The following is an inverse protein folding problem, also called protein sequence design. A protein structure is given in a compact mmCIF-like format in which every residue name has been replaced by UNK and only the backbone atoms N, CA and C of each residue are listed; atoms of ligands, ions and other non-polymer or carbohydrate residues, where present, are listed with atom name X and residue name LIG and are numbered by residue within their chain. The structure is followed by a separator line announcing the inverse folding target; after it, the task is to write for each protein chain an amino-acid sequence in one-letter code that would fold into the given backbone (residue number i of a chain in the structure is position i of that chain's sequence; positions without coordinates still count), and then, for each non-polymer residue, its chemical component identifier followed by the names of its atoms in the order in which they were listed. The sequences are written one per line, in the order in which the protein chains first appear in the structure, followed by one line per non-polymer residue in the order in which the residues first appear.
data_IF_429645004954
#
_entry.id   IF_429645004954
#
_cell.length_a   1.000
_cell.length_b   1.000
_cell.length_c   1.000
_cell.angle_alpha   90.00
_cell.angle_beta   90.00
_cell.angle_gamma   90.00
#
_symmetry.space_group_name_H-M   'P 1'
#
loop_
_entity.id
_entity.type
_entity.pdbx_description
1 polymer ?
#
# COMPACT_ATOMS: atom_id res chain seq x y z
N UNK A 1 -8.46 -20.89 -17.68
CA UNK A 1 -9.26 -20.71 -16.20
C UNK A 1 -7.83 -21.57 -15.52
N UNK A 2 -7.67 -20.90 -14.17
CA UNK A 2 -6.70 -21.67 -13.31
C UNK A 2 -7.48 -22.82 -12.74
N UNK A 3 -6.42 -24.04 -12.52
CA UNK A 3 -7.01 -24.96 -11.74
C UNK A 3 -7.18 -24.74 -9.95
N UNK A 4 -8.18 -25.75 -9.55
CA UNK A 4 -7.74 -25.65 -7.87
C UNK A 4 -6.72 -25.52 -6.85
N UNK A 5 -5.43 -26.35 -7.76
CA UNK A 5 -4.19 -25.73 -6.61
C UNK A 5 -3.60 -24.69 -7.07
N UNK A 6 -3.46 -23.86 -8.77
CA UNK A 6 -3.07 -22.90 -9.26
C UNK A 6 -3.41 -21.85 -7.93
N UNK A 7 -4.71 -21.39 -8.28
CA UNK A 7 -5.57 -20.92 -7.07
C UNK A 7 -4.75 -20.98 -5.27
N UNK A 8 -4.48 -21.88 -4.95
CA UNK A 8 -4.15 -22.14 -3.93
C UNK A 8 -3.24 -21.22 -3.80
N UNK A 9 -2.03 -21.77 -4.97
CA UNK A 9 -0.58 -21.94 -4.63
C UNK A 9 -0.59 -19.45 -4.71
N UNK A 10 -1.46 -19.36 -5.81
CA UNK A 10 -1.86 -17.47 -5.75
C UNK A 10 -2.29 -16.98 -4.68
N UNK A 11 -3.67 -17.55 -4.36
CA UNK A 11 -4.54 -17.10 -2.76
C UNK A 11 -3.98 -17.14 -1.44
N UNK A 12 -3.21 -17.99 -1.01
CA UNK A 12 -2.64 -18.39 0.21
C UNK A 12 -1.46 -17.80 0.23
N UNK A 13 -1.15 -16.95 1.59
CA UNK A 13 -0.56 -15.87 1.55
C UNK A 13 0.57 -16.02 3.08
N UNK A 14 0.14 -17.11 3.74
CA UNK A 14 0.22 -17.19 4.92
C UNK A 14 1.94 -17.67 5.16
N UNK A 15 2.82 -17.88 6.17
CA UNK A 15 3.66 -18.71 6.34
C UNK A 15 4.29 -20.28 6.05
N UNK A 16 5.25 -19.89 4.84
CA UNK A 16 5.43 -20.92 4.58
C UNK A 16 4.63 -21.48 3.21
N UNK A 17 4.02 -20.79 2.45
CA UNK A 17 3.08 -20.75 1.51
C UNK A 17 3.99 -20.62 0.45
N UNK A 18 3.93 -21.21 -1.20
CA UNK A 18 4.82 -20.30 -1.69
C UNK A 18 4.99 -18.90 -2.25
N UNK A 19 3.48 -18.31 -2.43
CA UNK A 19 2.74 -16.44 -2.46
C UNK A 19 4.08 -15.70 -2.06
N UNK A 20 3.31 -16.52 -0.41
CA UNK A 20 3.87 -15.97 1.19
C UNK A 20 5.51 -15.69 1.11
N UNK A 21 6.03 -16.52 0.48
CA UNK A 21 6.76 -16.49 0.26
C UNK A 21 7.81 -15.59 -0.37
N UNK A 22 6.96 -15.34 -1.58
CA UNK A 22 7.48 -14.42 -2.69
C UNK A 22 7.05 -12.96 -1.84
N UNK A 23 5.90 -12.98 -1.46
CA UNK A 23 5.35 -11.57 -0.86
C UNK A 23 6.28 -10.87 -0.10
N UNK A 24 6.49 -12.06 1.15
CA UNK A 24 8.02 -11.25 2.10
C UNK A 24 9.20 -11.00 1.68
N UNK A 25 9.66 -10.94 0.27
CA UNK A 25 10.81 -10.63 -0.02
C UNK A 25 10.53 -8.81 -0.83
N UNK A 26 9.55 -8.43 -0.56
CA UNK A 26 9.33 -7.54 -1.10
C UNK A 26 9.35 -6.49 0.29
N UNK A 27 9.58 -5.14 0.14
CA UNK A 27 9.09 -3.94 1.30
C UNK A 27 7.52 -4.29 0.98
N UNK A 28 6.95 -3.95 2.14
CA UNK A 28 5.16 -4.16 2.10
C UNK A 28 4.45 -3.03 2.83
N UNK A 29 3.86 -2.16 2.11
CA UNK A 29 3.12 -1.15 3.36
C UNK A 29 2.22 -1.78 4.32
N UNK A 30 2.64 -1.76 5.60
CA UNK A 30 2.00 -2.16 6.89
C UNK A 30 1.49 -1.16 7.68
N UNK A 31 1.36 0.41 8.17
CA UNK A 31 0.30 0.90 8.31
C UNK A 31 0.75 2.35 8.25
N UNK A 32 -0.37 3.39 8.10
CA UNK A 32 -0.10 4.93 8.39
C UNK A 32 0.93 5.36 9.58
N UNK A 33 1.52 6.52 8.99
CA UNK A 33 2.63 6.81 10.17
C UNK A 33 1.65 7.80 10.96
N UNK A 34 0.68 7.40 10.44
CA UNK A 34 -0.44 8.77 11.85
C UNK A 34 -0.98 8.02 12.71
N UNK A 35 -1.27 6.56 12.86
CA UNK A 35 -1.11 5.54 13.58
C UNK A 35 -0.54 5.62 14.64
N UNK A 36 0.72 5.91 14.73
CA UNK A 36 1.59 5.84 15.57
C UNK A 36 2.71 7.45 15.53
N UNK A 37 1.36 8.73 16.02
CA UNK A 37 2.26 9.81 16.02
C UNK A 37 3.28 10.47 16.59
N UNK A 38 3.11 9.88 17.59
CA UNK A 38 4.28 10.50 18.89
C UNK A 38 5.12 9.23 19.26
N UNK A 39 6.02 9.65 19.75
CA UNK A 39 6.90 8.77 20.78
C UNK A 39 6.35 8.49 21.95
N UNK A 40 6.55 7.16 22.24
CA UNK A 40 5.43 6.80 23.64
C UNK A 40 3.94 6.23 23.28
N UNK A 41 3.61 6.70 22.01
CA UNK A 41 2.34 6.79 22.26
C UNK A 41 1.96 4.94 22.20
N UNK A 42 0.64 4.73 22.06
CA UNK A 42 -0.19 3.23 22.59
C UNK A 42 0.56 2.17 20.96
N UNK A 43 0.80 1.07 21.49
CA UNK A 43 1.49 0.24 20.18
C UNK A 43 -0.08 0.11 19.46
N UNK A 44 0.38 -0.27 17.95
CA UNK A 44 -0.78 -0.86 17.26
C UNK A 44 -0.54 -2.53 16.75
N UNK A 45 -1.57 -3.09 16.64
CA UNK A 45 -1.33 -4.50 15.59
C UNK A 45 -1.41 -4.36 14.42
N UNK A 46 -0.77 -4.76 13.45
CA UNK A 46 -0.82 -5.00 12.22
C UNK A 46 -1.12 -6.21 11.95
N UNK A 47 -1.92 -6.73 10.83
CA UNK A 47 -2.06 -7.85 10.31
C UNK A 47 -1.51 -8.09 9.08
N UNK A 48 -0.26 -8.86 8.68
CA UNK A 48 0.02 -9.06 7.63
C UNK A 48 0.54 -10.35 6.68
N UNK A 49 0.09 -10.79 5.53
CA UNK A 49 0.40 -12.06 5.11
C UNK A 49 0.04 -13.12 5.75
N UNK A 50 -1.44 -13.05 6.92
CA UNK A 50 -2.14 -13.99 7.86
C UNK A 50 -1.24 -13.64 9.03
N UNK A 51 -0.11 -12.89 9.41
CA UNK A 51 0.37 -13.16 10.71
C UNK A 51 0.29 -11.42 11.41
N UNK A 52 0.11 -11.54 12.76
CA UNK A 52 0.01 -10.69 13.40
C UNK A 52 1.08 -10.31 13.88
N UNK A 53 1.65 -9.03 14.08
CA UNK A 53 2.68 -8.18 14.56
C UNK A 53 1.92 -6.63 15.24
N UNK A 54 3.25 -6.05 16.38
CA UNK A 54 3.01 -5.39 16.86
C UNK A 54 3.87 -4.02 16.31
N UNK A 55 3.19 -2.41 15.82
CA UNK A 55 4.15 -1.64 15.52
C UNK A 55 3.82 -0.69 16.79
N UNK A 56 5.71 -0.22 17.17
CA UNK A 56 5.51 1.20 18.01
C UNK A 56 6.61 2.00 17.80
N UNK A 57 6.25 3.56 18.52
CA UNK A 57 7.00 4.50 18.38
C UNK A 57 7.67 4.65 19.43
N UNK A 58 9.37 4.37 19.29
CA UNK A 58 10.09 4.70 20.92
C UNK A 58 9.93 5.59 21.28
N UNK A 59 10.76 6.38 22.77
CA UNK A 59 11.23 7.24 23.11
C UNK A 59 11.89 8.08 22.19
N UNK A 60 13.20 7.75 21.35
CA UNK A 60 13.56 8.38 20.66
C UNK A 60 13.05 8.59 19.10
N UNK A 61 11.57 8.21 19.20
CA UNK A 61 10.60 8.74 17.76
C UNK A 61 11.28 7.44 16.58
N UNK A 62 11.93 5.99 16.73
CA UNK A 62 12.33 4.84 16.26
C UNK A 62 11.41 4.14 16.00
N UNK A 63 10.90 3.63 14.68
CA UNK A 63 9.86 3.11 14.22
C UNK A 63 10.20 1.40 14.75
N UNK A 64 9.09 1.00 15.95
CA UNK A 64 9.59 -0.84 15.79
C UNK A 64 8.56 -1.71 15.35
N UNK A 65 8.57 -2.60 14.86
CA UNK A 65 7.98 -3.38 14.15
C UNK A 65 8.38 -5.06 14.51
N UNK A 66 7.73 -5.91 15.37
CA UNK A 66 8.11 -7.21 16.18
C UNK A 66 6.87 -8.20 16.13
N UNK A 67 7.22 -9.52 16.17
CA UNK A 67 6.05 -9.93 16.30
C UNK A 67 5.63 -9.74 17.49
N UNK A 68 3.84 -10.62 17.21
CA UNK A 68 3.29 -9.53 18.40
C UNK A 68 3.07 -10.25 19.53
N UNK A 69 3.16 -11.58 19.36
CA UNK A 69 3.65 -12.46 20.75
C UNK A 69 4.80 -12.87 21.36
N UNK A 70 4.91 -11.74 22.83
CA UNK A 70 6.04 -12.02 23.67
C UNK A 70 6.58 -13.80 23.91
N UNK A 71 7.87 -13.37 24.04
CA UNK A 71 8.70 -14.29 23.54
C UNK A 71 8.52 -15.17 24.84
N UNK A 72 8.42 -14.73 26.04
CA UNK A 72 8.24 -15.40 27.59
C UNK A 72 6.96 -16.32 27.08
N UNK A 73 5.56 -15.92 27.17
CA UNK A 73 4.31 -16.87 27.63
C UNK A 73 3.27 -16.54 26.75
N UNK A 74 3.77 -15.94 25.46
CA UNK A 74 2.91 -15.14 24.08
C UNK A 74 1.75 -14.33 24.26
N UNK A 75 1.88 -13.30 25.79
CA UNK A 75 0.95 -12.31 25.50
C UNK A 75 0.92 -10.85 24.72
N UNK A 76 -0.23 -10.77 24.14
CA UNK A 76 0.00 -9.78 22.87
C UNK A 76 1.08 -8.60 23.35
N UNK A 77 1.68 -8.27 22.69
CA UNK A 77 2.74 -6.63 23.19
C UNK A 77 1.49 -6.00 22.44
N UNK A 78 0.74 -6.16 21.64
CA UNK A 78 -0.69 -4.81 21.29
C UNK A 78 -1.01 -4.03 22.58
N UNK A 79 -0.94 -5.01 23.53
CA UNK A 79 -1.35 -4.38 25.23
C UNK A 79 -0.12 -4.04 25.81
N UNK A 80 0.90 -3.87 25.75
CA UNK A 80 2.02 -3.38 26.08
C UNK A 80 1.90 -2.11 26.14
N UNK A 81 2.83 -1.67 26.99
CA UNK A 81 3.43 -0.21 26.96
C UNK A 81 4.71 -0.18 26.32
N UNK A 82 4.48 1.28 25.91
CA UNK A 82 5.88 1.83 24.99
C UNK A 82 6.32 2.88 25.98
N UNK A 83 7.79 2.72 26.42
CA UNK A 83 8.30 3.43 27.50
C UNK A 83 10.25 3.30 27.39
N UNK A 84 10.90 3.72 27.53
CA UNK A 84 11.83 3.94 28.04
C UNK A 84 12.95 3.31 26.99
N UNK A 85 12.30 3.51 25.34
CA UNK A 85 13.41 3.27 24.45
C UNK A 85 12.40 1.73 23.56
N UNK A 86 11.55 1.11 24.53
CA UNK A 86 11.33 -0.37 23.84
C UNK A 86 9.50 -0.29 24.21
N UNK A 87 9.34 -1.55 24.23
CA UNK A 87 7.68 -1.98 24.43
C UNK A 87 7.45 -3.03 25.48
N UNK A 88 6.94 -2.70 26.90
CA UNK A 88 7.02 -3.31 27.63
C UNK A 88 5.54 -4.13 27.85
N UNK A 89 6.12 -5.83 28.02
CA UNK A 89 4.79 -6.82 28.02
C UNK A 89 4.15 -6.59 29.49
N UNK A 90 2.93 -6.18 29.56
CA UNK A 90 2.40 -6.35 30.39
C UNK A 90 1.27 -7.49 31.56
N UNK A 91 2.20 -8.54 31.10
CA UNK A 91 2.17 -9.78 31.71
C UNK A 91 3.12 -9.93 32.71
N UNK A 92 4.24 -10.27 32.34
CA UNK A 92 5.54 -10.08 33.36
C UNK A 92 6.50 -9.23 32.86
N UNK A 93 6.93 -7.80 32.18
CA UNK A 93 7.46 -6.56 32.19
C UNK A 93 8.83 -7.05 31.15
N UNK A 94 8.97 -7.77 30.60
CA UNK A 94 9.69 -8.18 29.69
C UNK A 94 9.64 -6.73 28.65
N UNK A 95 10.81 -6.79 28.47
CA UNK A 95 10.77 -5.42 27.81
C UNK A 95 11.58 -5.67 26.36
N UNK A 96 11.39 -5.08 25.23
CA UNK A 96 12.19 -5.55 24.23
C UNK A 96 12.47 -4.06 23.64
N UNK A 97 13.37 -3.91 22.44
CA UNK A 97 13.69 -3.04 21.58
C UNK A 97 13.32 -2.76 20.40
N UNK A 98 13.52 -1.88 19.53
CA UNK A 98 13.11 -1.87 18.44
C UNK A 98 13.53 -2.70 17.01
N UNK A 99 14.74 -3.47 17.69
CA UNK A 99 15.81 -5.05 16.91
C UNK A 99 14.91 -5.91 18.00
N UNK A 100 14.14 -6.12 18.35
CA UNK A 100 14.08 -7.26 19.14
C UNK A 100 14.70 -7.94 20.15
N UNK A 101 16.09 -6.75 20.17
CA UNK A 101 16.93 -7.43 21.88
C UNK A 101 16.17 -7.80 23.15
N UNK A 102 15.97 -8.10 23.92
CA UNK A 102 15.03 -8.25 24.84
C UNK A 102 15.93 -7.50 26.07
N UNK A 103 15.78 -6.18 26.11
CA UNK A 103 16.08 -5.53 27.47
C UNK A 103 16.18 -5.66 28.81
N UNK A 104 14.52 -6.30 29.51
CA UNK A 104 14.66 -6.48 30.60
C UNK A 104 13.64 -7.68 30.66
N UNK A 105 13.99 -8.52 31.98
CA UNK A 105 13.55 -10.11 32.21
C UNK A 105 13.05 -9.64 33.64
N UNK A 106 12.18 -9.22 34.40
CA UNK A 106 12.22 -8.55 35.69
C UNK A 106 11.97 -9.72 36.55
N UNK A 107 11.36 -11.03 35.95
CA UNK A 107 11.24 -12.12 36.67
C UNK A 107 12.67 -13.53 36.40
N UNK A 108 13.36 -13.17 35.78
CA UNK A 108 14.63 -13.90 35.27
C UNK A 108 15.54 -13.71 35.48
N UNK A 109 16.75 -13.83 37.03
CA UNK A 109 17.74 -13.74 37.52
C UNK A 109 18.86 -13.86 37.01
N UNK A 110 18.96 -14.61 35.62
CA UNK A 110 20.10 -14.90 34.45
C UNK A 110 19.86 -14.13 33.94
N UNK A 111 20.90 -12.72 33.64
CA UNK A 111 21.27 -12.04 32.47
C UNK A 111 21.65 -12.44 31.45
N UNK A 112 22.28 -13.63 31.42
CA UNK A 112 22.73 -14.40 30.08
C UNK A 112 21.75 -14.91 29.26
N UNK A 113 20.55 -15.22 29.40
CA UNK A 113 19.51 -15.84 28.51
C UNK A 113 19.47 -14.60 27.94
N UNK A 114 19.10 -13.16 28.24
CA UNK A 114 18.87 -12.10 27.61
C UNK A 114 20.03 -12.33 25.79
N UNK A 115 21.19 -12.55 26.12
CA UNK A 115 21.72 -12.28 25.35
C UNK A 115 22.13 -13.53 23.93
N UNK A 116 21.07 -14.13 24.52
CA UNK A 116 21.08 -15.43 23.84
C UNK A 116 19.77 -16.00 23.01
N UNK A 117 18.79 -15.39 23.34
CA UNK A 117 17.41 -15.03 22.48
C UNK A 117 17.19 -13.27 21.82
N UNK A 118 16.89 -13.37 21.05
CA UNK A 118 15.96 -12.05 20.22
C UNK A 118 14.76 -12.55 19.38
N UNK A 119 13.84 -11.40 20.06
CA UNK A 119 12.83 -11.07 19.95
C UNK A 119 12.59 -10.80 18.30
N UNK A 120 11.38 -11.81 17.74
CA UNK A 120 11.13 -11.76 15.98
C UNK A 120 11.09 -9.82 15.89
N UNK A 121 11.71 -9.12 14.80
CA UNK A 121 11.96 -7.96 14.39
C UNK A 121 12.07 -7.71 13.44
N UNK A 122 11.96 -7.02 12.61
CA UNK A 122 11.51 -6.90 10.93
C UNK A 122 12.05 -4.71 10.81
N UNK A 123 12.72 -5.24 9.21
CA UNK A 123 13.16 -3.53 8.92
C UNK A 123 11.70 -2.89 8.97
N UNK A 124 11.57 -1.46 8.99
CA UNK A 124 10.96 -0.60 8.66
C UNK A 124 11.39 0.54 8.19
N UNK A 125 10.94 0.82 7.11
CA UNK A 125 11.19 1.69 6.69
C UNK A 125 10.02 3.07 6.35
N UNK A 126 10.08 4.67 6.84
CA UNK A 126 9.53 5.64 6.53
C UNK A 126 8.85 6.39 5.15
N UNK A 127 8.56 6.06 4.35
CA UNK A 127 8.25 7.04 2.96
C UNK A 127 6.55 7.24 2.60
N UNK A 128 6.49 8.34 2.21
CA UNK A 128 5.07 8.50 1.64
C UNK A 128 3.88 8.35 2.49
N UNK A 129 3.93 8.96 3.84
CA UNK A 129 2.89 8.49 4.93
C UNK A 129 2.83 7.92 5.53
N UNK A 130 3.91 6.67 5.11
CA UNK A 130 3.38 4.69 5.27
C UNK A 130 4.56 4.34 6.36
N UNK A 131 4.36 3.73 6.37
CA UNK A 131 5.52 2.35 7.14
C UNK A 131 5.63 1.13 6.75
N UNK A 132 6.83 0.95 5.84
CA UNK A 132 7.53 0.16 5.28
C UNK A 132 7.96 -0.91 5.80
N UNK A 133 7.37 -2.35 6.20
CA UNK A 133 7.93 -3.32 6.41
C UNK A 133 8.99 -4.85 5.48
N UNK A 134 9.85 -4.67 5.96
CA UNK A 134 10.84 -6.18 5.00
C UNK A 134 10.26 -7.48 6.18
N UNK A 135 9.32 -8.40 5.34
CA UNK A 135 9.48 -9.49 6.42
C UNK A 135 10.35 -10.75 6.00
N UNK A 136 11.20 -10.83 4.80
CA UNK A 136 11.88 -11.80 4.39
C UNK A 136 13.34 -12.22 5.24
N UNK A 137 14.34 -12.97 5.07
CA UNK A 137 15.43 -12.91 5.24
C UNK A 137 16.34 -12.05 5.48
N UNK A 138 16.49 -12.13 7.40
CA UNK A 138 17.63 -10.67 7.70
C UNK A 138 18.78 -10.87 6.78
N UNK A 139 19.05 -9.24 6.20
CA UNK A 139 19.98 -9.09 5.11
C UNK A 139 19.84 -9.24 3.35
N UNK A 140 18.52 -9.68 3.47
CA UNK A 140 18.68 -9.97 1.83
C UNK A 140 17.48 -8.95 1.24
N UNK A 141 16.81 -7.80 2.20
CA UNK A 141 16.52 -6.45 1.95
C UNK A 141 16.69 -6.10 0.61
N UNK A 142 15.88 -5.97 -0.53
CA UNK A 142 15.82 -5.53 -1.87
C UNK A 142 16.15 -3.99 -1.56
N UNK A 143 16.70 -3.18 -2.59
CA UNK A 143 16.66 -1.71 -2.13
C UNK A 143 15.04 -1.58 -2.57
N UNK A 144 15.10 0.10 -1.51
CA UNK A 144 13.37 0.30 -1.36
C UNK A 144 13.49 0.96 -2.63
N UNK A 145 12.19 0.89 -3.14
CA UNK A 145 11.56 1.63 -4.57
C UNK A 145 11.23 3.01 -4.48
N UNK A 146 12.12 3.84 -5.20
CA UNK A 146 12.17 5.02 -5.24
C UNK A 146 10.85 5.54 -6.41
N UNK A 147 9.71 5.32 -5.42
CA UNK A 147 8.13 5.92 -5.63
C UNK A 147 8.53 7.92 -5.86
N UNK A 148 7.98 8.03 -7.03
CA UNK A 148 8.27 9.93 -7.16
C UNK A 148 7.08 10.37 -6.21
N UNK A 149 6.81 10.19 -5.38
CA UNK A 149 5.37 10.36 -4.24
C UNK A 149 6.01 9.73 -2.81
N UNK A 150 7.19 9.20 -3.23
CA UNK A 150 7.99 8.47 -1.58
C UNK A 150 8.38 10.36 -1.24
N UNK A 151 9.34 10.96 -1.93
CA UNK A 151 9.48 12.51 -1.50
C UNK A 151 9.11 13.06 -1.85
N UNK A 152 7.51 12.75 -1.70
CA UNK A 152 6.68 14.53 -1.50
C UNK A 152 6.95 14.88 0.07
N UNK A 153 6.36 16.08 -0.04
CA UNK A 153 5.76 16.70 0.96
C UNK A 153 4.53 16.16 1.54
N UNK A 154 4.96 15.65 3.25
CA UNK A 154 4.12 15.63 3.80
C UNK A 154 2.50 16.04 3.41
N UNK A 155 2.47 17.27 3.56
CA UNK A 155 1.30 18.01 3.59
C UNK A 155 0.84 18.08 2.38
N UNK A 156 1.61 17.79 1.10
CA UNK A 156 0.82 17.36 -0.14
C UNK A 156 0.28 15.66 -0.10
N UNK A 157 0.77 15.27 0.37
CA UNK A 157 -0.03 13.85 0.47
C UNK A 157 -1.15 13.40 1.29
N UNK A 158 -1.93 12.92 0.42
CA UNK A 158 -3.24 12.24 0.79
C UNK A 158 -3.17 10.67 1.31
N UNK A 159 -2.89 10.29 2.39
CA UNK A 159 -2.95 8.46 2.71
C UNK A 159 -4.39 7.79 3.07
N UNK A 160 -4.76 7.26 2.04
CA UNK A 160 -6.25 6.97 2.58
C UNK A 160 -6.03 5.16 2.24
N UNK A 161 -6.32 4.72 3.59
CA UNK A 161 -6.91 2.92 3.70
C UNK A 161 -8.31 2.82 3.74
N UNK A 162 -8.53 1.63 2.95
CA UNK A 162 -9.63 1.16 2.77
C UNK A 162 -9.19 -0.89 3.03
N UNK A 163 -10.34 -1.41 4.09
CA UNK A 163 -9.97 -2.58 4.44
C UNK A 163 -11.01 -3.08 3.38
N UNK A 164 -10.78 -4.70 2.42
CA UNK A 164 -11.90 -5.25 1.89
C UNK A 164 -11.94 -6.69 2.55
N UNK A 165 -12.81 -7.12 3.02
CA UNK A 165 -13.02 -8.54 3.71
C UNK A 165 -12.74 -9.82 2.33
N UNK A 166 -11.57 -9.62 1.60
CA UNK A 166 -11.74 -10.74 0.77
C UNK A 166 -10.12 -11.10 0.53
N UNK A 167 -9.56 -12.31 -0.52
CA UNK A 167 -8.41 -12.23 -0.55
C UNK A 167 -7.68 -11.53 -1.57
N UNK A 168 -6.66 -11.11 -1.21
CA UNK A 168 -6.02 -10.09 -1.91
C UNK A 168 -5.51 -9.97 -3.15
N UNK A 169 -6.11 -11.33 -3.51
CA UNK A 169 -6.18 -11.70 -5.28
C UNK A 169 -6.94 -11.39 -5.90
N UNK A 170 -8.43 -10.86 -5.12
CA UNK A 170 -9.61 -10.34 -5.78
C UNK A 170 -9.27 -8.95 -5.98
N UNK A 171 -8.63 -8.35 -5.25
CA UNK A 171 -8.29 -6.94 -4.99
C UNK A 171 -7.56 -6.58 -6.02
N UNK A 172 -6.41 -7.69 -6.20
CA UNK A 172 -5.54 -7.42 -7.22
C UNK A 172 -6.28 -7.71 -8.98
N UNK A 173 -6.64 -8.42 -9.05
CA UNK A 173 -7.40 -8.56 -9.75
C UNK A 173 -8.43 -7.30 -10.66
N UNK A 174 -9.68 -7.00 -9.19
CA UNK A 174 -9.83 -6.00 -9.70
C UNK A 174 -9.23 -4.79 -9.81
N UNK A 175 -7.94 -4.27 -9.57
CA UNK A 175 -7.28 -2.68 -9.87
C UNK A 175 -6.59 -3.18 -10.76
N UNK A 176 -6.24 -4.42 -11.91
CA UNK A 176 -5.92 -4.43 -13.07
C UNK A 176 -6.93 -4.82 -14.39
N UNK A 177 -7.79 -5.51 -13.82
CA UNK A 177 -8.99 -5.26 -14.40
C UNK A 177 -9.60 -3.64 -15.15
N UNK A 178 -9.39 -3.77 -16.83
CA UNK A 178 -9.98 -2.47 -17.05
C UNK A 178 -11.66 -2.26 -18.05
N UNK A 179 -11.77 -3.76 -18.18
CA UNK A 179 -12.90 -4.01 -18.76
C UNK A 179 -14.23 -3.75 -17.96
N UNK A 180 -14.21 -4.07 -16.74
CA UNK A 180 -15.30 -3.39 -15.57
C UNK A 180 -15.64 -2.26 -15.19
N UNK A 181 -15.22 -1.36 -15.87
CA UNK A 181 -15.18 0.27 -15.14
C UNK A 181 -16.28 0.61 -16.56
N UNK A 182 -16.51 0.05 -17.23
CA UNK A 182 -17.35 0.56 -18.82
C UNK A 182 -18.85 -0.19 -18.08
N UNK A 183 -18.67 -0.66 -17.44
CA UNK A 183 -20.27 -1.14 -16.92
C UNK A 183 -20.61 -0.77 -15.52
N UNK A 184 -19.17 -1.13 -14.52
CA UNK A 184 -19.81 -1.27 -12.86
C UNK A 184 -19.59 0.28 -12.44
N UNK A 185 -18.55 0.89 -13.11
CA UNK A 185 -18.39 2.67 -12.45
C UNK A 185 -18.98 3.35 -13.58
N UNK A 186 -19.84 3.38 -14.15
CA UNK A 186 -20.47 3.82 -15.17
C UNK A 186 -21.17 5.53 -14.89
N UNK A 187 -22.38 4.69 -13.66
CA UNK A 187 -23.40 5.54 -12.96
C UNK A 187 -22.19 6.21 -11.77
N UNK A 188 -21.44 6.12 -11.40
CA UNK A 188 -20.54 6.49 -10.33
C UNK A 188 -19.33 7.98 -11.28
N UNK A 189 -19.44 7.47 -12.20
CA UNK A 189 -18.46 8.30 -13.49
C UNK A 189 -19.48 9.40 -13.90
N UNK A 190 -20.45 8.90 -14.10
CA UNK A 190 -21.83 10.06 -14.75
C UNK A 190 -22.12 11.03 -13.31
N UNK A 191 -21.49 10.39 -12.28
CA UNK A 191 -22.86 11.39 -10.85
C UNK A 191 -21.65 12.24 -10.55
N UNK A 192 -20.02 11.72 -10.46
CA UNK A 192 -19.09 12.54 -10.10
C UNK A 192 -19.12 14.08 -11.04
N UNK A 193 -19.56 14.37 -11.95
CA UNK A 193 -19.37 14.93 -12.82
C UNK A 193 -17.53 14.88 -13.91
N UNK A 194 -17.42 14.05 -13.40
CA UNK A 194 -16.17 13.41 -13.85
C UNK A 194 -16.25 13.37 -15.55
N UNK A 195 -16.01 13.98 -16.20
CA UNK A 195 -15.18 14.18 -17.55
C UNK A 195 -13.94 13.82 -17.09
N UNK A 196 -13.41 13.25 -17.98
CA UNK A 196 -11.90 12.00 -17.76
C UNK A 196 -10.86 12.82 -16.84
N UNK A 197 -11.53 12.91 -15.54
CA UNK A 197 -9.95 13.61 -14.72
C UNK A 197 -10.09 11.96 -13.89
N UNK A 198 -9.50 10.90 -14.59
CA UNK A 198 -9.04 10.10 -14.33
C UNK A 198 -7.48 10.23 -13.99
N UNK A 199 -6.80 10.31 -12.62
CA UNK A 199 -5.53 10.18 -12.93
C UNK A 199 -4.82 9.32 -13.40
N UNK A 200 -4.53 9.54 -14.43
CA UNK A 200 -3.37 8.72 -15.85
C UNK A 200 -4.13 8.84 -17.17
N UNK A 201 -4.86 9.82 -17.22
CA UNK A 201 -5.09 9.52 -18.93
C UNK A 201 -4.27 10.00 -19.69
N UNK A 202 -3.68 9.62 -20.24
CA UNK A 202 -2.49 10.47 -21.31
C UNK A 202 -2.90 11.08 -22.52
N UNK A 203 -3.04 11.74 -22.97
CA UNK A 203 -3.25 12.04 -24.53
C UNK A 203 -1.95 11.93 -25.50
N UNK A 204 -1.70 11.06 -25.74
CA UNK A 204 -0.55 10.78 -26.90
C UNK A 204 -0.46 11.75 -28.28
N UNK A 205 -1.19 12.88 -28.04
CA UNK A 205 -0.89 13.41 -29.21
C UNK A 205 -0.04 14.83 -28.95
N UNK A 206 0.81 14.56 -28.28
CA UNK A 206 2.12 15.22 -27.70
C UNK A 206 2.17 16.50 -27.58
N UNK A 207 0.75 16.96 -26.93
CA UNK A 207 0.82 18.29 -25.74
C UNK A 207 1.52 18.53 -24.72
N UNK A 208 2.32 18.95 -24.21
CA UNK A 208 2.72 19.31 -22.90
C UNK A 208 1.99 19.43 -21.72
N UNK A 209 1.67 18.09 -20.87
CA UNK A 209 0.74 18.40 -19.00
C UNK A 209 0.70 19.42 -19.16
N UNK A 210 -0.20 20.11 -18.91
CA UNK A 210 -0.64 21.45 -17.88
C UNK A 210 -0.40 21.13 -16.44
N UNK A 211 0.51 21.27 -15.40
CA UNK A 211 0.50 21.50 -14.55
C UNK A 211 -0.06 21.95 -13.32
N UNK A 212 -0.79 23.03 -13.84
CA UNK A 212 -1.58 23.98 -13.44
C UNK A 212 -2.97 23.74 -13.07
N UNK A 213 -3.42 22.42 -13.47
CA UNK A 213 -4.86 22.21 -12.87
C UNK A 213 -5.31 21.84 -11.58
N UNK A 214 -6.52 23.33 -11.25
CA UNK A 214 -6.43 23.26 -9.88
C UNK A 214 -7.33 21.54 -9.47
N UNK A 215 -6.83 21.59 -8.06
CA UNK A 215 -7.02 20.58 -7.47
C UNK A 215 -8.48 20.51 -6.74
N UNK A 216 -9.41 19.58 -6.93
CA UNK A 216 -10.47 19.97 -6.02
C UNK A 216 -10.93 20.01 -5.05
N UNK A 217 -10.87 20.92 -4.10
CA UNK A 217 -10.92 20.89 -2.58
C UNK A 217 -10.59 21.72 -1.99
N UNK A 218 -9.82 23.03 -2.70
CA UNK A 218 -9.68 24.25 -2.03
C UNK A 218 -10.64 25.04 -2.65
N UNK A 219 -11.31 25.21 -1.72
CA UNK A 219 -12.68 26.39 -1.82
C UNK A 219 -11.91 28.28 -2.36
N UNK A 220 -12.22 28.19 -3.36
CA UNK A 220 -11.34 29.85 -3.95
C UNK A 220 -12.54 30.63 -4.55
N UNK A 221 -13.04 31.40 -4.16
CA UNK A 221 -14.36 32.05 -4.87
C UNK A 221 -14.18 32.67 -6.24
N UNK A 222 -15.14 32.19 -7.01
CA UNK A 222 -15.44 32.95 -8.64
C UNK A 222 -14.49 33.75 -9.48
N UNK A 223 -13.93 33.31 -10.24
CA UNK A 223 -13.49 34.08 -11.16
C UNK A 223 -14.30 33.74 -12.63
N UNK A 224 -15.52 34.07 -13.44
CA UNK A 224 -15.79 34.25 -14.30
C UNK A 224 -15.27 34.43 -15.73
N UNK A 225 -13.89 33.53 -16.18
CA UNK A 225 -13.46 33.33 -16.97
C UNK A 225 -14.63 33.34 -18.40
N UNK A 226 -14.51 34.02 -19.30
CA UNK A 226 -15.16 34.10 -20.85
C UNK A 226 -14.03 32.99 -21.75
N UNK A 227 -14.76 31.84 -22.22
CA UNK A 227 -14.41 31.74 -24.26
C UNK A 227 -13.70 30.04 -23.78
N UNK A 228 -13.44 28.95 -23.03
CA UNK A 228 -13.31 27.65 -23.36
C UNK A 228 -14.56 27.32 -23.95
N UNK A 229 -14.46 26.43 -25.01
CA UNK A 229 -16.06 25.55 -25.61
C UNK A 229 -15.74 24.63 -24.83
N UNK A 230 -17.30 24.51 -24.16
CA UNK A 230 -18.29 23.77 -23.68
C UNK A 230 -17.48 22.52 -23.67
N UNK A 231 -16.82 21.48 -23.27
CA UNK A 231 -16.68 20.26 -23.21
C UNK A 231 -18.00 19.84 -22.68
N UNK A 232 -18.26 18.93 -23.66
CA UNK A 232 -19.77 18.28 -23.45
C UNK A 232 -19.29 17.43 -21.80
N UNK A 233 -20.34 17.70 -21.01
CA UNK A 233 -20.53 16.75 -19.73
C UNK A 233 -20.18 15.35 -20.11
N UNK A 234 -19.10 15.06 -19.22
CA UNK A 234 -18.41 13.49 -19.42
C UNK A 234 -19.31 12.14 -19.40
N UNK A 235 -19.32 11.94 -20.84
CA UNK A 235 -19.74 10.74 -21.42
C UNK A 235 -18.55 10.28 -21.19
N UNK A 236 -18.23 8.88 -20.60
CA UNK A 236 -16.97 7.76 -21.07
C UNK A 236 -16.90 7.82 -22.28
N UNK A 237 -15.65 7.47 -23.03
CA UNK A 237 -15.35 8.47 -24.49
C UNK A 237 -15.92 7.32 -25.91
N UNK A 238 -16.05 5.90 -25.03
CA UNK A 238 -16.30 4.79 -25.44
C UNK A 238 -17.40 3.94 -24.61
N UNK A 239 -18.32 3.38 -25.58
CA UNK A 239 -19.12 1.95 -25.38
C UNK A 239 -18.38 0.74 -25.27
N UNK A 240 -17.24 0.71 -26.19
CA UNK A 240 -16.23 -0.41 -25.81
C UNK A 240 -15.86 -0.75 -24.72
N UNK A 241 -17.32 -1.99 -24.24
CA UNK A 241 -16.28 -2.64 -22.80
C UNK A 241 -15.72 -3.65 -23.25
N UNK A 242 -14.84 -3.84 -23.99
CA UNK A 242 -13.98 -5.25 -24.46
C UNK A 242 -12.75 -4.29 -25.18
N UNK A 243 -12.28 -3.83 -24.35
CA UNK A 243 -10.80 -3.14 -24.64
C UNK A 243 -10.03 -3.84 -25.44
N UNK A 244 -9.05 -3.95 -26.28
CA UNK A 244 -7.93 -4.28 -26.87
C UNK A 244 -6.93 -4.19 -25.52
N UNK A 245 -5.84 -5.22 -25.14
CA UNK A 245 -5.05 -5.20 -24.21
C UNK A 245 -3.94 -5.57 -24.87
N UNK A 246 -2.72 -4.25 -24.77
CA UNK A 246 -1.47 -4.46 -25.15
C UNK A 246 -0.27 -4.61 -23.74
N UNK A 247 0.12 -5.30 -23.63
CA UNK A 247 0.95 -6.02 -22.22
C UNK A 247 2.45 -5.89 -22.82
N UNK A 248 3.27 -5.00 -21.68
CA UNK A 248 4.63 -5.08 -21.90
C UNK A 248 5.46 -5.35 -20.38
N UNK A 249 6.29 -6.14 -20.51
CA UNK A 249 6.74 -6.35 -18.86
C UNK A 249 7.90 -5.56 -19.09
N UNK A 250 7.63 -4.87 -17.72
CA UNK A 250 9.10 -4.38 -17.45
C UNK A 250 10.16 -4.93 -16.05
N UNK A 251 11.07 -4.25 -16.01
CA UNK A 251 12.08 -5.06 -14.57
C UNK A 251 11.51 -5.10 -13.66
N UNK A 252 10.21 -4.03 -13.22
CA UNK A 252 9.76 -3.74 -11.96
C UNK A 252 8.13 -4.65 -11.88
N UNK A 253 7.82 -5.28 -13.24
CA UNK A 253 6.29 -5.58 -12.89
C UNK A 253 6.05 -5.63 -15.15
N UNK A 254 5.05 -5.16 -14.76
CA UNK A 254 4.57 -4.93 -16.42
C UNK A 254 3.70 -3.69 -16.72
N UNK A 255 3.14 -2.94 -17.21
CA UNK A 255 2.41 -1.47 -17.92
C UNK A 255 1.51 -2.42 -19.00
N UNK A 256 0.15 -2.22 -19.23
CA UNK A 256 -0.58 -2.65 -20.05
C UNK A 256 -1.55 -1.54 -20.69
N UNK A 257 -1.62 -1.07 -21.98
CA UNK A 257 -2.58 -0.20 -22.74
C UNK A 257 -4.15 -1.23 -23.02
N UNK A 258 -4.96 -0.70 -22.16
CA UNK A 258 -6.61 -0.44 -22.99
C UNK A 258 -6.93 0.20 -23.89
N UNK A 259 -6.79 -0.18 -25.15
CA UNK A 259 -7.58 0.31 -26.33
C UNK A 259 -8.81 0.21 -26.49
N UNK A 260 -10.05 1.54 -26.84
CA UNK A 260 -11.18 1.83 -26.95
C UNK A 260 -11.22 2.04 -28.02
N UNK A 261 -11.84 2.11 -28.65
CA UNK A 261 -12.70 2.72 -29.80
C UNK A 261 -13.64 3.97 -29.23
N UNK A 262 -13.50 4.85 -29.99
CA UNK A 262 -14.23 6.10 -29.33
C UNK A 262 -15.74 6.15 -30.02
N UNK A 263 -16.43 6.13 -29.56
CA UNK A 263 -18.23 6.23 -30.46
C UNK A 263 -17.93 7.22 -31.34
N UNK A 264 -18.40 7.32 -32.24
CA UNK A 264 -18.69 8.50 -33.35
C UNK A 264 -17.38 8.54 -34.16
N UNK A 265 -16.24 8.15 -33.32
CA UNK A 265 -14.98 8.60 -34.36
C UNK A 265 -14.11 7.59 -34.66
N UNK A 266 -14.38 6.76 -35.86
CA UNK A 266 -13.22 5.64 -36.23
C UNK A 266 -12.29 5.73 -35.81
N UNK A 267 -11.51 6.58 -36.38
CA UNK A 267 -10.08 6.87 -36.16
C UNK A 267 -9.31 7.69 -34.79
N UNK A 268 -10.15 7.75 -33.73
CA UNK A 268 -9.65 7.46 -32.90
C UNK A 268 -9.79 6.96 -31.79
N UNK A 269 -9.11 6.76 -30.75
CA UNK A 269 -8.60 5.65 -30.11
C UNK A 269 -8.24 6.27 -28.68
N UNK A 270 -9.32 5.67 -27.49
CA UNK A 270 -9.32 5.63 -26.40
C UNK A 270 -8.34 5.11 -25.34
N UNK A 271 -7.10 5.31 -24.91
CA UNK A 271 -6.23 4.54 -24.64
C UNK A 271 -5.96 4.67 -22.56
N UNK A 272 -5.67 3.96 -21.70
CA UNK A 272 -5.37 3.61 -20.43
C UNK A 272 -4.18 3.01 -20.56
N UNK A 273 -3.53 3.51 -19.69
CA UNK A 273 -2.05 2.66 -19.71
C UNK A 273 -2.22 2.52 -18.18
N UNK A 274 -2.28 1.07 -17.71
CA UNK A 274 -2.02 1.08 -16.37
C UNK A 274 -0.67 0.34 -15.89
N UNK A 275 0.37 0.66 -14.94
CA UNK A 275 1.39 0.41 -15.17
C UNK A 275 1.21 -0.77 -13.17
N UNK A 276 1.59 -1.84 -13.70
CA UNK A 276 1.86 -2.58 -12.04
C UNK A 276 3.19 -2.75 -11.91
N UNK A 277 3.44 -2.52 -10.46
CA UNK A 277 4.45 -2.60 -9.98
C UNK A 277 4.63 -3.55 -8.98
N UNK A 278 5.33 -5.13 -9.25
CA UNK A 278 5.44 -6.31 -8.42
C UNK A 278 5.72 -5.66 -7.06
N UNK A 279 5.28 -6.50 -5.76
CA UNK A 279 3.77 -7.57 -6.51
C UNK A 279 2.97 -6.12 -5.77
N UNK A 280 2.91 -5.15 -4.81
CA UNK A 280 1.33 -4.14 -4.24
C UNK A 280 1.16 -3.25 -5.04
N UNK A 281 1.53 -2.50 -6.37
CA UNK A 281 1.22 -0.78 -6.60
C UNK A 281 0.67 -1.57 -7.63
N UNK A 282 -0.27 -1.20 -8.13
CA UNK A 282 -1.14 -0.66 -9.42
C UNK A 282 -1.16 0.51 -10.19
#
# INVERSE_FOLDING_TARGET
MLTAEENEVLCRVGPGTPMGTVLRRYWTPAFQLGDLPTPDCPPVRVTILGENFVAFRDTAGRLGFLDELCSHRGASLALGRVEDCGIRCLYHGWKYAVDGTIMETPNLAAPTFRERVKHGAYPVREAGGLAWVYLGPPGTEPPFPAFAWSAADPDELLVTEMIMDCNWMQVLEGSIDSSHVGVLHLDTLATMGAGPRSVGSFDFAGEPWDLDMPVPGRGGQGGQGQGAPARRPGVWPSDDNAPRIEVENTPFGFHYAAIRDVTGEPDRKFVRVTAFVMPYTA
#
